data_IF_576045119186
#
_entry.id   IF_576045119186
#
_cell.length_a   1.000
_cell.length_b   1.000
_cell.length_c   1.000
_cell.angle_alpha   90.00
_cell.angle_beta   90.00
_cell.angle_gamma   90.00
#
_symmetry.space_group_name_H-M   'P 1'
#
loop_
_entity.id
_entity.type
_entity.pdbx_description
1 polymer ?
#
# COMPACT_ATOMS: atom_id res chain seq x y z
N UNK A 1 14.30 -103.42 -23.31
CA UNK A 1 14.83 -102.29 -22.86
C UNK A 1 15.02 -100.79 -23.82
N UNK A 2 15.97 -101.20 -25.16
CA UNK A 2 16.20 -100.34 -25.92
C UNK A 2 15.19 -99.21 -26.34
N UNK A 3 14.06 -100.21 -26.63
CA UNK A 3 13.22 -99.03 -27.79
C UNK A 3 12.34 -98.54 -26.84
N UNK A 4 11.90 -98.80 -25.54
CA UNK A 4 11.61 -97.41 -24.33
C UNK A 4 12.68 -96.56 -24.54
N UNK A 5 13.71 -96.45 -24.18
CA UNK A 5 14.64 -95.52 -24.01
C UNK A 5 14.78 -94.34 -25.27
N UNK A 6 14.98 -95.39 -26.44
CA UNK A 6 14.26 -94.01 -27.43
C UNK A 6 13.36 -93.72 -27.70
N UNK A 7 11.92 -93.81 -27.42
CA UNK A 7 10.57 -93.49 -27.11
C UNK A 7 10.78 -92.53 -25.83
N UNK A 8 10.95 -92.40 -24.82
CA UNK A 8 11.42 -91.21 -24.26
C UNK A 8 12.16 -89.87 -24.59
N UNK A 9 13.66 -90.18 -25.18
CA UNK A 9 14.72 -89.57 -25.69
C UNK A 9 14.01 -88.58 -26.76
N UNK A 10 13.08 -89.41 -27.70
CA UNK A 10 11.90 -88.49 -29.07
C UNK A 10 11.05 -87.93 -28.31
N UNK A 11 10.77 -88.16 -26.95
CA UNK A 11 9.92 -87.62 -25.94
C UNK A 11 10.03 -86.09 -25.42
N UNK A 12 11.14 -86.03 -25.23
CA UNK A 12 11.72 -85.09 -24.41
C UNK A 12 12.65 -83.95 -25.50
N UNK A 13 12.86 -84.68 -26.93
CA UNK A 13 13.22 -83.61 -28.05
C UNK A 13 11.83 -82.70 -28.63
N UNK A 14 11.08 -83.69 -28.76
CA UNK A 14 9.79 -83.19 -28.77
C UNK A 14 9.42 -82.05 -27.89
N UNK A 15 9.20 -82.30 -26.33
CA UNK A 15 8.61 -81.23 -25.73
C UNK A 15 9.69 -79.59 -25.91
N UNK A 16 11.23 -80.06 -25.97
CA UNK A 16 12.78 -79.01 -26.06
C UNK A 16 12.15 -78.22 -27.09
N UNK A 17 11.53 -78.67 -28.19
CA UNK A 17 11.02 -77.69 -29.44
C UNK A 17 9.78 -77.04 -28.74
N UNK A 18 8.83 -77.68 -28.40
CA UNK A 18 7.69 -77.15 -28.04
C UNK A 18 7.90 -75.58 -26.95
N UNK A 19 8.96 -76.04 -25.92
CA UNK A 19 9.46 -75.14 -24.82
C UNK A 19 10.10 -74.06 -26.13
N UNK A 20 10.53 -73.83 -26.73
CA UNK A 20 11.51 -72.95 -28.09
C UNK A 20 10.77 -72.46 -28.63
N UNK A 21 9.27 -72.64 -29.12
CA UNK A 21 8.29 -71.99 -29.95
C UNK A 21 7.82 -71.32 -29.11
N UNK A 22 7.47 -71.80 -27.90
CA UNK A 22 6.61 -71.11 -26.72
C UNK A 22 7.32 -69.67 -26.51
N UNK A 23 8.45 -69.79 -26.11
CA UNK A 23 9.39 -68.85 -25.79
C UNK A 23 9.46 -67.63 -26.63
N UNK A 24 9.55 -67.94 -28.24
CA UNK A 24 10.21 -67.02 -29.21
C UNK A 24 8.86 -66.55 -29.81
N UNK A 25 7.37 -67.01 -29.88
CA UNK A 25 5.98 -66.39 -29.52
C UNK A 25 5.61 -65.53 -28.41
N UNK A 26 6.16 -65.83 -27.11
CA UNK A 26 6.26 -64.67 -26.28
C UNK A 26 6.77 -63.56 -26.48
N UNK A 27 7.95 -63.57 -26.62
CA UNK A 27 9.09 -62.68 -26.84
C UNK A 27 8.50 -61.89 -28.17
N UNK A 28 7.99 -62.49 -29.17
CA UNK A 28 7.27 -61.73 -30.32
C UNK A 28 6.05 -61.09 -29.76
N UNK A 29 5.26 -61.45 -28.69
CA UNK A 29 3.78 -60.95 -28.24
C UNK A 29 4.50 -59.35 -27.79
N UNK A 30 5.24 -59.88 -26.86
CA UNK A 30 5.70 -59.22 -25.82
C UNK A 30 6.51 -57.45 -26.48
N UNK A 31 7.23 -57.80 -27.54
CA UNK A 31 8.06 -56.92 -28.79
C UNK A 31 6.57 -56.03 -29.59
N UNK A 32 5.31 -56.77 -29.73
CA UNK A 32 4.62 -55.95 -30.58
C UNK A 32 3.89 -54.99 -29.78
N UNK A 33 3.41 -55.47 -28.33
CA UNK A 33 2.85 -54.80 -27.37
C UNK A 33 3.92 -53.31 -26.86
N UNK A 34 4.81 -53.69 -27.08
CA UNK A 34 5.77 -52.50 -26.19
C UNK A 34 6.01 -51.63 -27.69
N UNK A 35 5.83 -52.12 -28.91
CA UNK A 35 6.08 -51.15 -30.17
C UNK A 35 4.75 -50.65 -30.48
N UNK A 36 3.40 -50.87 -30.02
CA UNK A 36 1.90 -50.45 -30.27
C UNK A 36 2.51 -49.16 -29.00
N UNK A 37 2.84 -49.27 -27.59
CA UNK A 37 2.95 -48.31 -26.44
C UNK A 37 3.71 -47.28 -26.41
N UNK A 38 5.18 -47.88 -27.50
CA UNK A 38 5.74 -46.65 -28.22
C UNK A 38 5.10 -45.74 -29.05
N UNK A 39 4.16 -46.25 -30.40
CA UNK A 39 3.65 -46.02 -30.70
C UNK A 39 2.55 -44.94 -30.56
N UNK A 40 1.92 -44.81 -29.17
CA UNK A 40 0.75 -44.60 -28.43
C UNK A 40 1.72 -43.34 -27.98
N UNK A 41 2.92 -43.68 -27.35
CA UNK A 41 3.41 -42.13 -26.28
C UNK A 41 4.02 -41.49 -27.89
N UNK A 42 4.28 -41.67 -28.51
CA UNK A 42 4.91 -40.51 -29.97
C UNK A 42 3.94 -39.72 -30.34
N UNK A 43 3.07 -40.06 -30.19
CA UNK A 43 1.48 -39.41 -30.75
C UNK A 43 0.85 -38.63 -29.68
N UNK A 44 0.81 -38.85 -28.70
CA UNK A 44 0.32 -38.00 -27.31
C UNK A 44 1.94 -37.40 -26.97
N UNK A 45 3.33 -37.40 -27.57
CA UNK A 45 3.83 -36.50 -27.52
C UNK A 45 4.39 -35.56 -28.59
N UNK A 46 3.83 -35.58 -29.91
CA UNK A 46 3.51 -34.86 -30.76
C UNK A 46 1.88 -33.64 -30.07
N UNK A 47 1.21 -34.23 -29.51
CA UNK A 47 0.18 -33.27 -29.23
C UNK A 47 0.57 -32.25 -28.15
N UNK A 48 1.16 -32.71 -27.40
CA UNK A 48 1.88 -31.79 -25.85
C UNK A 48 2.84 -30.83 -27.34
N UNK A 49 3.77 -32.01 -27.97
CA UNK A 49 4.38 -30.43 -28.86
C UNK A 49 3.56 -29.22 -29.48
N UNK A 50 2.36 -30.20 -29.88
CA UNK A 50 1.49 -28.65 -30.75
C UNK A 50 0.93 -28.20 -29.66
N UNK A 51 0.28 -28.26 -28.99
CA UNK A 51 -0.40 -27.89 -27.89
C UNK A 51 0.59 -26.51 -27.36
N UNK A 52 2.22 -26.76 -27.24
CA UNK A 52 3.26 -26.20 -26.37
C UNK A 52 3.52 -24.88 -27.56
N UNK A 53 3.68 -25.03 -28.57
CA UNK A 53 3.66 -24.29 -29.63
C UNK A 53 2.27 -23.18 -29.50
N UNK A 54 1.10 -23.85 -29.86
CA UNK A 54 0.19 -22.66 -29.04
C UNK A 54 0.07 -21.98 -28.22
N UNK A 55 0.56 -22.54 -26.84
CA UNK A 55 0.76 -21.70 -25.69
C UNK A 55 1.99 -20.48 -26.01
N UNK A 56 2.99 -20.79 -26.41
CA UNK A 56 3.89 -20.12 -26.89
C UNK A 56 3.25 -18.43 -27.93
N UNK A 57 2.64 -19.23 -28.97
CA UNK A 57 1.49 -17.84 -29.62
C UNK A 57 0.97 -16.76 -28.89
N UNK A 58 0.53 -17.28 -28.13
CA UNK A 58 -0.70 -16.99 -27.23
C UNK A 58 -0.05 -16.50 -25.92
N UNK A 59 1.32 -16.57 -25.34
CA UNK A 59 2.07 -15.21 -24.97
C UNK A 59 2.63 -14.46 -25.68
N UNK A 60 2.81 -14.75 -26.42
CA UNK A 60 3.63 -13.35 -27.43
C UNK A 60 2.47 -12.30 -27.64
N UNK A 61 0.86 -12.99 -27.86
CA UNK A 61 -0.14 -11.79 -28.42
C UNK A 61 -0.40 -11.40 -26.68
N UNK A 62 -0.62 -12.06 -26.04
CA UNK A 62 -0.60 -11.37 -24.23
C UNK A 62 0.37 -10.45 -24.02
N UNK A 63 1.28 -10.54 -24.45
CA UNK A 63 2.54 -9.24 -23.98
C UNK A 63 2.34 -8.65 -25.00
N UNK A 64 2.50 -8.00 -26.50
CA UNK A 64 1.86 -7.33 -26.72
C UNK A 64 0.18 -6.38 -26.90
N UNK A 65 -0.22 -7.54 -26.09
CA UNK A 65 -1.42 -6.46 -25.91
C UNK A 65 -1.44 -5.91 -24.30
N UNK A 66 -0.74 -6.39 -23.59
CA UNK A 66 -0.10 -6.01 -22.33
C UNK A 66 0.45 -4.42 -22.42
N UNK A 67 1.10 -4.52 -23.02
CA UNK A 67 2.62 -3.28 -23.68
C UNK A 67 2.02 -2.13 -24.11
N UNK A 68 0.34 -2.45 -24.85
CA UNK A 68 -0.64 -1.48 -25.45
C UNK A 68 -1.24 -1.03 -23.97
N UNK A 69 -1.73 -1.26 -23.64
CA UNK A 69 -2.71 -1.29 -22.20
C UNK A 69 -1.61 -0.46 -21.47
N UNK A 70 -0.56 -1.14 -20.93
CA UNK A 70 0.68 -0.02 -20.26
C UNK A 70 0.49 1.14 -20.87
N UNK A 71 1.00 1.41 -22.10
CA UNK A 71 1.25 2.59 -23.31
C UNK A 71 -0.25 3.60 -22.54
N UNK A 72 -1.01 2.92 -22.80
CA UNK A 72 -2.79 3.94 -22.59
C UNK A 72 -2.62 4.33 -21.06
N UNK A 73 -2.44 3.28 -20.32
CA UNK A 73 -2.44 4.10 -18.69
C UNK A 73 -1.65 4.82 -18.34
N UNK A 74 -0.45 5.19 -18.93
CA UNK A 74 0.55 5.85 -18.73
C UNK A 74 -0.05 7.44 -19.38
N UNK A 75 -0.31 7.05 -20.75
CA UNK A 75 -1.33 8.60 -21.23
C UNK A 75 -2.34 9.29 -20.48
N UNK A 76 -3.40 8.28 -20.00
CA UNK A 76 -4.34 8.80 -18.88
C UNK A 76 -4.14 9.63 -17.67
N UNK A 77 -2.58 8.47 -17.07
CA UNK A 77 -1.89 9.51 -15.64
C UNK A 77 -1.28 10.56 -16.10
N UNK A 78 -0.70 11.12 -17.02
CA UNK A 78 -0.25 11.87 -17.47
C UNK A 78 -1.47 13.22 -17.28
N UNK A 79 -2.58 12.60 -18.41
CA UNK A 79 -3.55 13.44 -18.51
C UNK A 79 -3.84 14.01 -17.23
N UNK A 80 -4.39 12.87 -15.98
CA UNK A 80 -5.11 13.05 -14.65
C UNK A 80 -4.08 14.18 -13.88
N UNK A 81 -2.73 13.93 -14.01
CA UNK A 81 -1.67 14.75 -13.38
C UNK A 81 -1.16 16.12 -13.57
N UNK A 82 -1.70 16.32 -15.28
CA UNK A 82 -1.88 17.28 -15.70
C UNK A 82 -3.41 18.55 -14.82
N UNK A 83 -4.67 18.00 -14.62
CA UNK A 83 -5.65 18.12 -14.15
C UNK A 83 -5.60 18.80 -12.63
N UNK A 84 -4.66 17.74 -11.79
CA UNK A 84 -4.38 17.98 -10.31
C UNK A 84 -3.78 18.84 -10.79
N UNK A 85 -2.44 19.37 -11.14
CA UNK A 85 -1.85 20.70 -11.51
C UNK A 85 -2.59 21.94 -11.46
N UNK A 86 -3.74 21.60 -11.85
CA UNK A 86 -4.88 22.91 -12.63
C UNK A 86 -5.78 23.50 -11.43
N UNK A 87 -6.06 21.92 -11.06
CA UNK A 87 -6.87 22.14 -9.69
C UNK A 87 -5.98 22.80 -8.46
N UNK A 88 -5.26 22.29 -8.20
CA UNK A 88 -3.82 22.78 -7.16
C UNK A 88 -3.35 24.42 -7.65
N UNK A 89 -3.47 25.24 -8.54
CA UNK A 89 -3.55 26.31 -8.67
C UNK A 89 -4.74 26.92 -8.65
N UNK A 90 -5.81 26.49 -8.55
CA UNK A 90 -7.67 26.77 -8.55
C UNK A 90 -7.68 27.07 -7.13
N UNK A 91 -7.26 25.83 -6.22
CA UNK A 91 -7.27 25.89 -4.90
C UNK A 91 -6.61 26.82 -4.09
N UNK A 92 -4.97 26.88 -4.39
CA UNK A 92 -4.07 28.05 -4.18
C UNK A 92 -4.48 29.49 -4.40
N UNK A 93 -5.25 29.64 -5.61
CA UNK A 93 -5.51 31.05 -5.79
C UNK A 93 -7.56 31.34 -5.24
N UNK A 94 -7.97 30.73 -4.79
CA UNK A 94 -8.86 30.63 -3.88
C UNK A 94 -8.77 30.69 -2.48
N UNK A 95 -7.67 30.10 -1.44
CA UNK A 95 -7.06 30.24 -0.35
C UNK A 95 -6.94 31.68 -0.37
N UNK A 96 -6.07 32.66 -1.46
CA UNK A 96 -5.49 33.49 -1.12
C UNK A 96 -6.49 34.63 -1.49
N UNK A 97 -7.43 34.96 -1.83
CA UNK A 97 -8.60 35.57 -2.26
C UNK A 97 -9.80 35.00 -1.13
N UNK A 98 -9.56 34.03 -0.28
CA UNK A 98 -10.48 33.69 1.32
C UNK A 98 -9.69 35.16 2.36
N UNK A 99 -8.33 34.93 2.08
CA UNK A 99 -7.59 35.74 3.08
C UNK A 99 -7.75 36.85 2.94
N UNK A 100 -7.69 37.39 1.65
CA UNK A 100 -7.71 38.91 1.31
C UNK A 100 -8.66 39.48 1.83
N UNK A 101 -10.22 38.46 1.12
CA UNK A 101 -11.89 38.89 1.56
C UNK A 101 -12.20 38.49 3.38
N UNK A 102 -11.06 37.98 3.74
CA UNK A 102 -10.92 37.73 5.36
C UNK A 102 -10.55 38.90 6.38
N UNK A 103 -9.13 39.78 5.40
CA UNK A 103 -8.72 40.96 5.98
C UNK A 103 -9.81 42.39 5.37
N UNK A 104 -10.58 42.64 4.62
CA UNK A 104 -11.25 43.28 3.70
C UNK A 104 -12.25 43.67 4.24
N UNK A 105 -13.03 42.41 4.92
CA UNK A 105 -13.96 42.02 6.02
C UNK A 105 -14.00 42.66 7.35
N UNK A 106 -14.59 44.00 7.69
CA UNK A 106 -14.40 44.84 8.45
C UNK A 106 -14.73 43.92 10.11
N UNK A 107 -13.56 43.82 10.75
CA UNK A 107 -14.35 43.03 11.95
C UNK A 107 -15.20 44.07 12.52
N UNK A 108 -16.54 43.43 12.95
CA UNK A 108 -17.80 43.78 13.28
C UNK A 108 -17.07 43.65 15.15
N UNK A 109 -16.05 45.07 15.42
CA UNK A 109 -16.10 45.14 17.16
C UNK A 109 -17.28 45.84 17.51
N UNK A 110 -17.35 45.33 18.63
CA UNK A 110 -18.69 45.50 19.02
C UNK A 110 -17.70 46.32 20.42
N UNK A 111 -17.73 47.60 20.30
CA UNK A 111 -16.99 48.40 20.68
C UNK A 111 -17.73 48.76 22.40
N UNK A 112 -17.54 48.49 23.55
CA UNK A 112 -18.21 48.54 24.41
C UNK A 112 -17.81 49.97 25.39
N UNK A 113 -18.57 51.22 24.92
CA UNK A 113 -18.74 52.10 25.51
C UNK A 113 -18.40 52.72 27.02
N UNK A 114 -18.75 51.38 27.64
CA UNK A 114 -18.83 51.75 29.13
C UNK A 114 -17.29 51.02 29.69
N UNK A 115 -16.56 49.96 29.08
CA UNK A 115 -15.38 49.47 29.71
C UNK A 115 -14.14 50.16 29.08
N UNK A 116 -14.73 50.56 27.51
CA UNK A 116 -12.71 51.14 26.87
C UNK A 116 -12.39 50.05 26.37
N UNK A 117 -13.17 48.69 25.97
CA UNK A 117 -12.37 48.16 25.85
C UNK A 117 -12.66 47.14 24.18
N UNK A 118 -12.15 46.50 23.16
CA UNK A 118 -12.39 45.80 22.49
C UNK A 118 -12.46 44.36 22.65
N UNK A 119 -13.63 43.95 22.39
CA UNK A 119 -13.65 42.31 22.64
C UNK A 119 -13.72 42.03 21.10
N UNK A 120 -12.55 41.69 20.35
CA UNK A 120 -12.68 40.91 18.93
C UNK A 120 -11.56 39.85 18.89
N UNK A 121 -12.10 38.78 19.19
CA UNK A 121 -11.69 37.78 18.46
C UNK A 121 -12.47 36.93 16.93
N UNK A 122 -11.39 37.13 16.28
CA UNK A 122 -11.76 36.18 14.88
C UNK A 122 -12.56 34.56 15.24
N UNK A 123 -14.02 34.89 15.20
CA UNK A 123 -14.12 33.36 14.25
C UNK A 123 -16.48 33.85 15.34
N UNK A 124 -16.95 34.52 14.98
CA UNK A 124 -18.81 34.53 15.32
C UNK A 124 -19.27 33.21 15.48
N UNK A 125 -19.21 32.47 14.52
CA UNK A 125 -20.03 31.23 14.38
C UNK A 125 -19.65 30.38 15.27
N UNK A 126 -18.32 30.12 15.96
CA UNK A 126 -18.10 29.01 16.80
C UNK A 126 -18.40 29.25 17.72
N UNK A 127 -18.43 30.78 18.69
CA UNK A 127 -18.56 31.13 19.71
C UNK A 127 -19.89 31.13 20.12
N UNK A 128 -21.03 31.55 18.99
CA UNK A 128 -22.58 31.17 18.95
C UNK A 128 -22.74 29.80 19.80
N UNK A 129 -22.25 29.16 18.89
CA UNK A 129 -22.75 27.28 19.38
C UNK A 129 -21.83 26.88 20.52
N UNK A 130 -20.77 27.95 20.88
CA UNK A 130 -20.22 27.55 22.19
C UNK A 130 -21.50 27.93 23.17
N UNK A 131 -21.55 29.29 23.15
CA UNK A 131 -22.71 29.85 24.05
C UNK A 131 -23.62 29.36 24.28
N UNK A 132 -24.55 28.63 23.05
CA UNK A 132 -25.76 27.96 23.62
C UNK A 132 -25.14 26.45 23.85
N UNK A 133 -24.07 25.75 23.98
CA UNK A 133 -23.68 24.68 24.86
C UNK A 133 -23.45 24.74 26.05
N UNK A 134 -22.99 26.47 26.41
CA UNK A 134 -22.75 26.19 27.59
C UNK A 134 -22.54 27.84 27.96
N UNK A 135 -24.00 28.67 28.89
CA UNK A 135 -23.98 29.77 28.77
C UNK A 135 -23.55 30.25 30.00
N UNK A 136 -23.57 29.41 30.72
CA UNK A 136 -22.28 29.88 32.47
C UNK A 136 -20.84 30.49 32.07
N UNK A 137 -20.45 29.29 31.17
CA UNK A 137 -18.95 29.77 30.95
C UNK A 137 -18.54 31.14 29.96
N UNK A 138 -19.98 31.94 29.68
CA UNK A 138 -19.71 32.57 28.85
C UNK A 138 -20.38 34.29 29.19
N UNK A 139 -20.92 33.99 30.49
CA UNK A 139 -22.19 34.92 31.26
C UNK A 139 -20.70 35.52 32.31
N UNK A 140 -20.51 36.99 31.45
CA UNK A 140 -19.76 38.19 32.01
C UNK A 140 -20.09 38.70 33.75
N UNK A 141 -21.44 38.26 34.37
CA UNK A 141 -21.55 37.81 35.81
C UNK A 141 -20.85 36.66 36.77
N UNK A 142 -20.47 35.98 35.97
CA UNK A 142 -19.92 34.47 36.91
C UNK A 142 -18.45 34.84 36.49
N UNK A 143 -18.18 35.22 35.19
CA UNK A 143 -16.42 35.29 34.95
C UNK A 143 -15.99 36.54 35.69
N UNK A 144 -16.40 37.64 35.58
CA UNK A 144 -15.90 39.05 36.72
C UNK A 144 -15.85 38.31 38.38
N UNK A 145 -16.07 37.08 39.19
CA UNK A 145 -15.89 36.94 40.15
C UNK A 145 -14.56 35.72 40.33
N UNK A 146 -13.79 35.35 39.29
CA UNK A 146 -12.50 34.57 39.08
C UNK A 146 -11.35 35.14 40.10
N UNK A 147 -11.12 35.65 41.30
CA UNK A 147 -10.29 35.81 41.91
C UNK A 147 -9.07 34.50 41.55
N UNK A 148 -7.85 34.60 40.73
CA UNK A 148 -6.57 34.20 40.57
C UNK A 148 -6.93 32.84 39.65
N UNK A 149 -7.00 33.34 38.50
CA UNK A 149 -6.90 32.04 37.22
C UNK A 149 -5.03 31.78 37.55
N UNK A 150 -5.32 30.59 38.52
CA UNK A 150 -3.85 30.00 38.95
C UNK A 150 -3.89 28.94 37.18
N UNK A 151 -2.94 29.76 36.77
CA UNK A 151 -2.06 28.79 35.54
C UNK A 151 -1.59 27.63 35.94
N UNK A 152 -2.39 26.22 35.67
CA UNK A 152 -1.98 25.01 36.14
C UNK A 152 -1.21 25.08 35.73
N UNK A 153 0.16 25.34 36.24
CA UNK A 153 1.78 23.96 35.78
C UNK A 153 1.25 22.62 36.28
N UNK A 154 0.08 21.99 35.50
CA UNK A 154 -0.14 20.81 35.66
C UNK A 154 0.90 19.54 34.89
N UNK A 155 1.59 19.17 35.29
CA UNK A 155 2.95 18.03 35.08
C UNK A 155 2.01 17.29 33.94
N UNK A 156 0.81 17.29 34.07
CA UNK A 156 -0.44 16.64 32.79
C UNK A 156 -0.18 16.95 31.16
N UNK A 157 0.00 18.28 30.90
CA UNK A 157 0.43 19.14 29.68
C UNK A 157 2.08 19.26 29.69
N UNK A 158 2.84 18.97 30.55
CA UNK A 158 4.21 18.79 30.15
C UNK A 158 4.73 17.55 29.50
N UNK A 159 3.81 16.20 30.69
CA UNK A 159 3.74 14.85 30.25
C UNK A 159 3.11 14.46 28.34
N UNK A 160 1.84 15.27 27.76
CA UNK A 160 1.65 15.41 26.72
C UNK A 160 2.36 15.61 25.75
N UNK A 161 3.31 16.92 26.01
CA UNK A 161 3.98 17.43 25.34
C UNK A 161 5.28 16.10 24.96
N UNK A 162 5.95 15.93 26.33
CA UNK A 162 6.83 14.87 26.11
C UNK A 162 6.24 13.90 25.00
N UNK A 163 5.05 12.89 25.36
CA UNK A 163 4.82 11.78 24.58
C UNK A 163 4.45 12.29 23.32
N UNK A 164 4.13 13.78 22.58
CA UNK A 164 3.94 13.96 21.38
C UNK A 164 5.43 14.08 20.81
N UNK A 165 6.68 14.08 21.25
CA UNK A 165 7.76 14.53 20.69
C UNK A 165 7.82 13.02 20.50
N UNK A 166 8.26 12.02 21.32
CA UNK A 166 8.33 10.77 21.62
C UNK A 166 7.65 9.96 19.97
N UNK A 167 6.38 10.12 20.16
CA UNK A 167 5.89 9.43 18.59
C UNK A 167 6.67 10.26 17.31
N UNK A 168 6.54 11.32 17.44
CA UNK A 168 7.14 12.72 16.06
C UNK A 168 8.59 11.33 15.92
N UNK A 169 9.57 11.38 17.17
CA UNK A 169 10.49 11.15 17.05
C UNK A 169 10.59 9.21 16.22
N UNK A 170 10.14 8.56 16.71
CA UNK A 170 9.49 7.53 16.35
C UNK A 170 9.21 7.23 14.75
N UNK A 171 8.55 8.10 14.10
CA UNK A 171 7.82 7.96 13.25
C UNK A 171 8.66 8.20 11.92
N UNK A 172 10.08 9.31 12.21
CA UNK A 172 11.02 9.82 11.53
C UNK A 172 12.13 8.98 11.40
N UNK A 173 12.36 8.10 12.36
CA UNK A 173 13.11 6.66 12.15
C UNK A 173 12.13 5.68 11.64
N UNK A 174 11.19 5.63 10.86
CA UNK A 174 10.25 4.38 10.25
C UNK A 174 11.27 4.46 8.70
N UNK A 175 11.56 3.24 8.52
CA UNK A 175 12.39 2.96 7.49
C UNK A 175 11.76 2.92 6.11
N UNK A 176 10.55 2.74 5.98
CA UNK A 176 9.52 3.38 4.81
C UNK A 176 9.95 5.36 5.06
N UNK A 177 9.98 5.75 5.60
CA UNK A 177 9.93 7.36 5.58
C UNK A 177 11.54 7.91 5.46
N UNK A 178 12.75 6.57 6.15
CA UNK A 178 14.08 7.14 5.68
C UNK A 178 14.29 6.98 3.95
N UNK A 179 13.91 5.67 3.44
CA UNK A 179 13.59 5.40 2.25
C UNK A 179 13.25 6.73 1.32
N UNK A 180 11.88 6.96 1.80
CA UNK A 180 11.49 8.40 0.69
C UNK A 180 11.74 9.79 1.40
N UNK A 181 13.34 9.56 1.28
CA UNK A 181 14.46 11.17 1.88
C UNK A 181 13.82 12.16 1.54
N UNK A 182 12.99 12.64 3.09
CA UNK A 182 12.37 13.83 3.14
C UNK A 182 13.33 14.36 4.17
N UNK A 183 14.21 15.25 4.20
CA UNK A 183 14.83 15.71 4.77
C UNK A 183 14.50 16.69 6.11
N UNK A 184 13.76 16.44 6.65
CA UNK A 184 12.97 17.31 7.51
C UNK A 184 14.26 17.26 9.28
N UNK A 185 14.88 18.42 9.31
CA UNK A 185 15.74 18.53 9.90
C UNK A 185 15.14 19.29 11.18
N UNK A 186 15.35 18.16 12.60
CA UNK A 186 14.44 18.79 13.68
C UNK A 186 15.14 20.23 13.89
N UNK A 187 14.11 20.52 14.43
CA UNK A 187 13.82 22.19 14.88
C UNK A 187 14.73 22.20 16.29
N UNK A 188 15.95 22.78 16.47
CA UNK A 188 17.03 23.17 17.42
C UNK A 188 16.15 23.90 18.68
N UNK A 189 15.73 22.97 19.43
CA UNK A 189 14.95 24.12 20.32
C UNK A 189 15.94 24.94 21.35
N UNK A 190 16.63 24.84 21.41
CA UNK A 190 18.35 25.35 22.21
C UNK A 190 18.45 25.99 21.48
N UNK A 191 18.89 26.86 20.36
CA UNK A 191 18.70 27.70 19.58
C UNK A 191 17.56 28.79 20.17
N UNK A 192 16.61 27.84 19.77
CA UNK A 192 14.85 29.05 19.82
C UNK A 192 14.89 29.90 20.96
N UNK A 193 15.26 28.73 22.23
CA UNK A 193 14.79 29.16 23.69
C UNK A 193 16.50 30.35 23.79
N UNK A 194 17.65 29.89 23.26
CA UNK A 194 18.57 30.97 23.54
C UNK A 194 18.02 32.35 23.23
N UNK A 195 17.54 32.84 21.73
CA UNK A 195 17.25 33.77 21.07
C UNK A 195 15.98 34.62 21.89
N UNK A 196 15.24 33.70 22.22
CA UNK A 196 14.10 33.82 23.20
C UNK A 196 15.02 34.78 24.41
N UNK A 197 15.75 34.04 25.25
CA UNK A 197 16.16 34.98 26.60
C UNK A 197 16.92 36.26 25.93
N UNK A 198 17.83 35.98 25.00
CA UNK A 198 18.31 37.36 24.11
C UNK A 198 17.69 38.82 24.47
N UNK A 199 16.29 38.67 23.89
CA UNK A 199 15.57 39.20 23.15
C UNK A 199 14.63 39.93 24.75
N UNK A 200 14.47 39.13 25.58
CA UNK A 200 14.19 39.38 26.64
C UNK A 200 15.00 40.51 28.12
N UNK A 201 16.34 40.34 27.36
CA UNK A 201 17.32 40.94 27.95
C UNK A 201 17.47 42.23 27.16
N UNK A 202 17.31 42.57 25.82
CA UNK A 202 17.74 44.17 25.20
C UNK A 202 16.83 44.70 24.88
N UNK A 203 15.28 44.55 25.43
CA UNK A 203 14.55 45.47 25.59
C UNK A 203 13.96 45.96 27.29
#
# INVERSE_FOLDING_TARGET
VNDLLTAELERYKRQERVLNELKHDEKASTSYEHSQEIDSLKHTLSEYLQENESFEKKISILKDDLQKEESRNIDRELALEKEVKELNNIVFKRNQSAQTVHMLTKPQVFYNHATRQALGFQNPRYLKKAQQLKPNMYDGSVIGKSDVIVVPDFENTLMHAEESRSKMIAKQNDPQIIEKKVITKPIDYATLNQLSTDFNTRF
#
